data_IF_231860377821
#
_entry.id   IF_231860377821
#
_cell.length_a   1.000
_cell.length_b   1.000
_cell.length_c   1.000
_cell.angle_alpha   90.00
_cell.angle_beta   90.00
_cell.angle_gamma   90.00
#
_symmetry.space_group_name_H-M   'P 1'
#
loop_
_entity.id
_entity.type
_entity.pdbx_description
1 polymer ?
#
# COMPACT_ATOMS: atom_id res chain seq x y z
N UNK A 1 17.64 -9.16 -10.38
CA UNK A 1 16.00 -8.39 -10.32
C UNK A 1 15.42 -8.81 -8.97
N UNK A 2 16.08 -9.52 -7.72
CA UNK A 2 15.89 -9.54 -6.62
C UNK A 2 15.77 -8.58 -5.48
N UNK A 3 16.62 -6.98 -5.55
CA UNK A 3 16.64 -6.24 -4.50
C UNK A 3 15.65 -5.52 -4.63
N UNK A 4 14.47 -5.58 -5.18
CA UNK A 4 13.25 -4.39 -5.18
C UNK A 4 12.31 -4.82 -4.16
N UNK A 5 12.01 -6.29 -4.24
CA UNK A 5 11.22 -7.01 -3.27
C UNK A 5 11.50 -6.81 -1.65
N UNK A 6 12.75 -6.56 -1.46
CA UNK A 6 13.24 -6.37 0.00
C UNK A 6 13.22 -4.43 0.87
N UNK A 7 12.96 -3.82 -0.26
CA UNK A 7 13.15 -2.12 0.60
C UNK A 7 11.86 -1.75 1.78
N UNK A 8 10.20 -2.88 1.31
CA UNK A 8 9.25 -2.41 1.91
C UNK A 8 9.25 -3.08 3.44
N UNK A 9 9.74 -4.38 3.19
CA UNK A 9 10.38 -4.79 4.48
C UNK A 9 10.99 -4.31 5.88
N UNK A 10 11.85 -3.37 4.59
CA UNK A 10 13.08 -2.92 5.75
C UNK A 10 12.29 -1.40 6.04
N UNK A 11 10.82 -0.97 5.71
CA UNK A 11 10.18 0.22 6.02
C UNK A 11 9.31 -0.06 6.80
N UNK A 12 8.81 -1.27 6.56
CA UNK A 12 7.70 -1.59 7.25
C UNK A 12 7.54 -3.27 7.61
N UNK A 13 7.37 -3.32 9.02
CA UNK A 13 7.47 -4.90 9.69
C UNK A 13 6.00 -4.82 10.66
N UNK A 14 5.25 -6.32 10.33
CA UNK A 14 3.65 -6.74 10.89
C UNK A 14 4.08 -7.41 12.37
N UNK A 15 3.43 -6.20 13.19
CA UNK A 15 2.86 -6.76 14.38
C UNK A 15 2.20 -8.45 14.27
N UNK A 16 3.15 -9.14 14.42
CA UNK A 16 1.69 -10.21 14.03
C UNK A 16 0.37 -10.25 14.93
N UNK A 17 0.83 -9.97 16.19
CA UNK A 17 -0.46 -10.43 17.18
C UNK A 17 -1.69 -9.35 16.79
N UNK A 18 -1.33 -8.46 15.95
CA UNK A 18 -2.34 -7.07 15.53
C UNK A 18 -3.12 -7.59 14.47
N UNK A 19 -2.86 -8.43 13.52
CA UNK A 19 -3.22 -8.93 12.22
C UNK A 19 -3.69 -10.86 12.19
N UNK A 20 -3.33 -11.56 13.19
CA UNK A 20 -3.63 -12.85 13.39
C UNK A 20 -5.22 -12.95 13.43
N UNK A 21 -6.23 -13.45 12.67
CA UNK A 21 -7.17 -14.02 13.04
C UNK A 21 -8.57 -12.61 13.32
N UNK A 22 -7.74 -11.35 12.84
CA UNK A 22 -8.67 -10.29 12.82
C UNK A 22 -8.64 -9.79 11.42
N UNK A 23 -10.02 -8.99 11.06
CA UNK A 23 -10.84 -8.10 10.29
C UNK A 23 -9.96 -7.11 10.72
N UNK A 24 -8.93 -6.15 9.69
CA UNK A 24 -8.37 -4.96 9.44
C UNK A 24 -8.94 -4.55 8.52
N UNK A 25 -8.60 -2.89 8.62
CA UNK A 25 -8.76 -1.94 7.90
C UNK A 25 -7.41 -1.00 7.73
N UNK A 26 -6.74 -1.11 6.92
CA UNK A 26 -5.56 -0.25 6.65
C UNK A 26 -5.73 1.13 5.82
N UNK A 27 -5.28 2.30 6.74
CA UNK A 27 -5.75 3.58 6.23
C UNK A 27 -4.22 3.94 5.93
N UNK A 28 -4.41 4.61 4.43
CA UNK A 28 -3.34 5.30 3.62
C UNK A 28 -3.54 6.67 3.14
N UNK A 29 -3.05 7.60 3.20
CA UNK A 29 -2.96 9.07 3.09
C UNK A 29 -3.56 8.95 0.98
N UNK A 30 -2.99 7.62 0.42
CA UNK A 30 -3.24 8.07 -1.21
C UNK A 30 -3.07 7.27 -2.29
N UNK A 31 -3.20 6.76 -2.83
CA UNK A 31 -3.30 5.41 -3.91
C UNK A 31 -2.80 6.04 -5.00
N UNK A 32 -1.48 5.78 -5.72
CA UNK A 32 -0.98 6.41 -6.60
C UNK A 32 -0.91 5.48 -7.99
N UNK A 33 -0.08 4.50 -7.90
CA UNK A 33 0.06 3.31 -8.46
C UNK A 33 -0.15 1.90 -8.08
N UNK A 34 -0.58 1.82 -6.95
CA UNK A 34 -0.79 0.53 -6.86
C UNK A 34 -0.33 -0.09 -5.81
N UNK A 35 1.13 -0.44 -5.95
CA UNK A 35 2.29 -1.18 -5.98
C UNK A 35 2.69 -1.85 -4.14
N UNK A 36 2.84 0.19 -3.95
CA UNK A 36 3.09 -0.11 -2.25
C UNK A 36 1.82 -0.45 -1.76
N UNK A 37 0.35 -0.56 -1.70
CA UNK A 37 -0.49 -0.91 -0.96
C UNK A 37 -1.21 -2.24 -1.30
N UNK A 38 -0.71 -3.01 -2.58
CA UNK A 38 -0.37 -4.23 -2.92
C UNK A 38 0.67 -5.13 -2.00
N UNK A 39 1.40 -4.56 -1.92
CA UNK A 39 2.11 -4.88 -1.04
C UNK A 39 2.04 -5.05 0.57
N UNK A 40 1.42 -3.74 0.77
CA UNK A 40 1.06 -3.76 2.44
C UNK A 40 -0.22 -4.85 2.52
N UNK A 41 -1.01 -5.15 1.93
CA UNK A 41 -2.26 -6.08 1.58
C UNK A 41 -1.77 -7.88 1.54
N UNK A 42 -0.73 -8.17 1.06
CA UNK A 42 0.21 -9.21 0.86
C UNK A 42 0.68 -9.63 2.22
N UNK A 43 1.06 -8.34 2.69
CA UNK A 43 1.71 -8.32 4.64
C UNK A 43 0.54 -8.72 5.54
N UNK A 44 -0.29 -8.17 5.17
CA UNK A 44 -1.47 -8.26 6.76
C UNK A 44 -2.16 -9.71 6.45
N UNK A 45 -2.41 -10.01 5.17
CA UNK A 45 -2.47 -11.41 5.13
C UNK A 45 -1.37 -12.65 5.67
N UNK A 46 -0.65 -12.65 4.98
CA UNK A 46 0.69 -13.40 5.54
C UNK A 46 1.37 -13.08 7.19
N UNK A 47 0.61 -11.97 8.06
CA UNK A 47 0.56 -12.15 9.07
C UNK A 47 -0.98 -12.61 9.60
N UNK A 48 -1.78 -13.05 8.52
CA UNK A 48 -2.90 -13.55 9.61
C UNK A 48 -4.20 -13.06 9.83
N UNK A 49 -4.33 -12.13 8.64
CA UNK A 49 -5.45 -11.03 8.86
C UNK A 49 -6.68 -12.15 7.94
N UNK A 50 -7.89 -12.19 8.84
CA UNK A 50 -9.12 -12.90 8.26
C UNK A 50 -9.53 -11.95 7.33
N UNK A 51 -9.70 -10.82 7.33
CA UNK A 51 -10.37 -9.98 6.30
C UNK A 51 -9.41 -8.52 6.08
N UNK A 52 -9.18 -8.23 4.91
CA UNK A 52 -8.12 -6.68 5.01
C UNK A 52 -9.06 -5.87 4.02
N UNK A 53 -9.20 -4.91 4.62
CA UNK A 53 -9.51 -3.94 3.54
C UNK A 53 -8.69 -3.09 3.79
N UNK A 54 -9.13 -1.56 2.46
CA UNK A 54 -7.85 -0.79 2.45
C UNK A 54 -8.72 0.64 2.17
N UNK A 55 -8.54 1.98 2.37
CA UNK A 55 -9.18 3.37 2.58
C UNK A 55 -8.19 4.26 2.06
N UNK A 56 -8.28 4.98 1.41
CA UNK A 56 -7.47 6.15 1.09
C UNK A 56 -8.52 7.34 1.42
N UNK A 57 -7.21 8.10 2.14
CA UNK A 57 -7.84 10.08 2.32
C UNK A 57 -8.03 10.33 1.76
N UNK A 58 -6.94 10.18 0.15
CA UNK A 58 -7.19 10.95 -1.02
C UNK A 58 -8.22 10.42 -1.65
N UNK A 59 -9.12 11.49 -2.36
CA UNK A 59 -9.52 10.33 -3.55
C UNK A 59 -8.97 9.74 -4.59
N UNK A 60 -9.74 8.94 -5.41
CA UNK A 60 -8.85 8.08 -6.57
C UNK A 60 -8.04 9.19 -7.35
N UNK A 61 -6.57 9.16 -7.54
CA UNK A 61 -5.74 9.83 -8.73
C UNK A 61 -5.61 9.06 -9.53
N UNK A 62 -6.16 9.96 -10.94
CA UNK A 62 -6.67 9.75 -12.01
C UNK A 62 -5.69 10.75 -13.08
N UNK A 63 -5.44 11.92 -12.63
CA UNK A 63 -4.15 12.18 -13.20
C UNK A 63 -2.87 13.06 -12.96
N UNK A 64 -1.95 13.17 -13.38
CA UNK A 64 -0.44 14.31 -12.95
C UNK A 64 -1.09 15.52 -12.54
N UNK A 65 -0.46 15.34 -11.80
CA UNK A 65 0.08 17.05 -11.55
C UNK A 65 1.31 17.79 -12.49
N UNK A 66 0.43 18.82 -12.58
CA UNK A 66 1.35 19.37 -13.85
C UNK A 66 1.88 20.99 -12.78
N UNK A 67 1.79 21.16 -12.04
CA UNK A 67 2.07 22.69 -10.95
C UNK A 67 2.99 22.15 -10.10
N UNK A 68 3.68 20.94 -10.29
CA UNK A 68 4.89 20.96 -9.44
C UNK A 68 5.36 19.48 -8.33
N UNK A 69 4.23 18.83 -8.37
CA UNK A 69 3.94 17.85 -7.54
C UNK A 69 4.42 16.77 -8.73
N UNK A 70 5.20 16.45 -8.10
CA UNK A 70 6.04 14.86 -8.77
C UNK A 70 5.10 13.77 -8.93
N UNK A 71 4.75 13.25 -10.00
CA UNK A 71 3.73 12.56 -10.04
C UNK A 71 3.79 11.77 -11.76
N UNK A 72 3.89 10.62 -11.39
CA UNK A 72 3.70 9.55 -12.79
C UNK A 72 3.16 10.10 -13.81
N UNK A 73 3.87 9.43 -14.67
CA UNK A 73 2.84 9.82 -16.41
C UNK A 73 1.81 9.15 -16.26
N UNK A 74 0.71 9.31 -16.96
CA UNK A 74 -0.54 8.63 -16.75
C UNK A 74 -0.96 7.24 -17.78
N UNK A 75 0.39 7.08 -18.16
CA UNK A 75 0.63 5.45 -18.45
C UNK A 75 1.33 5.04 -17.24
N UNK A 76 1.78 5.40 -16.34
CA UNK A 76 2.08 4.35 -15.00
C UNK A 76 1.23 5.02 -13.62
N UNK A 77 0.18 4.93 -13.84
CA UNK A 77 -0.85 4.89 -12.98
C UNK A 77 -1.64 3.13 -12.86
#
# INVERSE_FOLDING_TARGET
QNVRKKSVRKKLNTILGEFQNKNVLIVDDSIVRGNTSKRIVEMARSAGAEQVFFASCAPPVIHPNVYGIDMPAREEY
#
